data_IF_576129960083
#
_entry.id   IF_576129960083
#
_cell.length_a   1.000
_cell.length_b   1.000
_cell.length_c   1.000
_cell.angle_alpha   90.00
_cell.angle_beta   90.00
_cell.angle_gamma   90.00
#
_symmetry.space_group_name_H-M   'P 1'
#
loop_
_entity.id
_entity.type
_entity.pdbx_description
1 polymer ?
#
# COMPACT_ATOMS: atom_id res chain seq x y z
N UNK A 1 -32.43 2.93 5.36
CA UNK A 1 -31.59 3.91 5.36
C UNK A 1 -30.23 3.44 5.64
N UNK A 2 -29.41 3.64 4.87
CA UNK A 2 -28.01 3.04 5.26
C UNK A 2 -27.16 4.44 5.78
N UNK A 3 -26.21 3.48 6.85
CA UNK A 3 -25.29 4.05 7.40
C UNK A 3 -24.22 4.84 6.68
N UNK A 4 -23.92 4.51 5.60
CA UNK A 4 -22.65 4.90 5.00
C UNK A 4 -23.18 5.36 3.77
N UNK A 5 -22.32 6.69 3.41
CA UNK A 5 -22.23 7.67 2.03
C UNK A 5 -22.19 6.77 0.65
N UNK A 6 -22.70 7.12 -0.02
CA UNK A 6 -22.20 6.37 -1.63
C UNK A 6 -20.74 6.76 -1.93
N UNK A 7 -20.01 7.55 -1.32
CA UNK A 7 -18.71 7.48 -1.33
C UNK A 7 -18.29 6.74 -0.95
N UNK A 8 -18.29 5.95 0.91
CA UNK A 8 -17.74 5.27 1.72
C UNK A 8 -17.83 4.01 0.99
N UNK A 9 -18.98 3.39 -0.01
CA UNK A 9 -19.29 1.96 -0.43
C UNK A 9 -18.01 2.19 -2.06
N UNK A 10 -17.99 2.91 -2.40
CA UNK A 10 -17.30 3.19 -3.32
C UNK A 10 -15.70 2.59 -3.45
N UNK A 11 -15.26 3.37 -2.12
CA UNK A 11 -14.23 3.55 -1.87
C UNK A 11 -14.07 1.63 -0.97
N UNK A 12 -14.85 1.41 -0.29
CA UNK A 12 -14.68 0.07 0.15
C UNK A 12 -14.40 -1.09 -1.09
N UNK A 13 -15.69 -0.51 -2.02
CA UNK A 13 -16.06 -1.76 -3.37
C UNK A 13 -14.36 -1.66 -3.94
N UNK A 14 -13.76 -0.93 -3.55
CA UNK A 14 -12.45 -0.82 -4.83
C UNK A 14 -11.23 -1.66 -4.57
N UNK A 15 -10.97 -0.97 -2.23
CA UNK A 15 -10.43 -1.67 -1.81
C UNK A 15 -10.63 -3.27 -1.53
N UNK A 16 -12.17 -3.33 -1.84
CA UNK A 16 -12.30 -5.16 -1.24
C UNK A 16 -11.39 -5.53 -3.17
N UNK A 17 -11.89 -5.05 -4.04
CA UNK A 17 -11.68 -5.81 -5.74
C UNK A 17 -10.21 -5.79 -5.39
N UNK A 18 -9.36 -5.10 -5.03
CA UNK A 18 -7.79 -5.10 -5.10
C UNK A 18 -7.47 -6.25 -4.33
N UNK A 19 -7.76 -6.75 -3.21
CA UNK A 19 -7.62 -7.35 -2.22
C UNK A 19 -7.98 -8.95 -2.99
N UNK A 20 -9.30 -8.91 -3.43
CA UNK A 20 -9.59 -9.98 -4.12
C UNK A 20 -8.57 -10.41 -5.73
N UNK A 21 -7.95 -9.41 -5.95
CA UNK A 21 -7.70 -9.35 -6.99
C UNK A 21 -6.20 -10.26 -6.73
N UNK A 22 -5.71 -10.21 -5.83
CA UNK A 22 -4.11 -9.79 -4.89
C UNK A 22 -4.65 -11.66 -4.63
N UNK A 23 -5.45 -11.96 -4.19
CA UNK A 23 -6.10 -13.59 -3.60
C UNK A 23 -5.88 -14.57 -4.87
N UNK A 24 -6.67 -13.64 -6.27
CA UNK A 24 -6.60 -14.40 -6.98
C UNK A 24 -5.14 -14.91 -7.82
N UNK A 25 -4.51 -13.79 -8.10
CA UNK A 25 -3.62 -13.67 -8.59
C UNK A 25 -1.87 -13.78 -7.94
N UNK A 26 -2.56 -14.33 -6.59
CA UNK A 26 -1.74 -14.93 -5.61
C UNK A 26 0.10 -13.71 -5.72
N UNK A 27 -0.66 -12.32 -5.21
CA UNK A 27 0.34 -11.47 -5.31
C UNK A 27 0.62 -11.36 -3.87
N UNK A 28 2.26 -11.33 -3.55
CA UNK A 28 2.85 -12.04 -1.89
C UNK A 28 2.97 -10.63 -1.60
N UNK A 29 2.84 -9.42 -1.87
CA UNK A 29 3.28 -8.41 -1.40
C UNK A 29 2.10 -7.63 -0.75
N UNK A 30 0.67 -8.12 -1.06
CA UNK A 30 -0.68 -7.71 -0.50
C UNK A 30 -0.87 -9.03 0.39
N UNK A 31 -1.27 -8.48 1.75
CA UNK A 31 -1.87 -9.35 2.77
C UNK A 31 -3.05 -9.91 2.38
N UNK A 32 -3.14 -11.70 2.40
CA UNK A 32 -4.50 -12.44 1.98
C UNK A 32 -5.59 -11.81 2.66
N UNK A 33 -6.67 -11.94 2.22
CA UNK A 33 -7.81 -11.20 2.85
C UNK A 33 -8.24 -12.74 3.08
N UNK A 34 -8.75 -12.44 4.45
CA UNK A 34 -9.57 -13.81 4.83
C UNK A 34 -11.11 -13.78 5.10
N UNK A 35 -11.73 -12.33 5.26
CA UNK A 35 -12.97 -12.09 5.05
C UNK A 35 -13.65 -10.74 4.99
N UNK A 36 -14.76 -10.60 4.44
CA UNK A 36 -15.51 -9.06 4.06
C UNK A 36 -16.64 -9.24 4.77
N UNK A 37 -17.12 -8.03 4.95
CA UNK A 37 -18.69 -8.08 5.27
C UNK A 37 -19.29 -6.52 4.43
N UNK A 38 -20.03 -6.61 3.36
CA UNK A 38 -20.37 -5.79 2.46
C UNK A 38 -21.25 -4.85 3.54
N UNK A 39 -22.24 -5.68 3.89
CA UNK A 39 -23.10 -4.62 4.68
C UNK A 39 -22.63 -3.53 5.66
N UNK A 40 -21.48 -3.96 6.55
CA UNK A 40 -20.73 -3.13 7.42
C UNK A 40 -19.73 -2.24 7.01
N UNK A 41 -19.36 -2.58 5.52
CA UNK A 41 -18.16 -2.61 4.56
C UNK A 41 -16.89 -2.89 5.79
N UNK A 42 -16.68 -3.92 6.41
CA UNK A 42 -15.26 -4.42 6.30
C UNK A 42 -14.02 -5.74 5.70
N UNK A 43 -13.31 -5.45 5.68
CA UNK A 43 -12.27 -6.03 5.27
C UNK A 43 -11.10 -6.57 6.22
N UNK A 44 -10.96 -8.16 6.48
CA UNK A 44 -10.26 -8.82 7.72
C UNK A 44 -9.29 -9.28 6.71
N UNK A 45 -7.85 -8.56 6.77
CA UNK A 45 -6.38 -9.13 5.92
C UNK A 45 -5.69 -10.25 7.24
N UNK A 46 -4.84 -10.77 6.56
CA UNK A 46 -3.69 -11.72 7.61
C UNK A 46 -3.16 -10.58 8.12
N UNK A 47 -3.03 -10.52 9.60
CA UNK A 47 -2.10 -9.83 10.26
C UNK A 47 -0.63 -9.97 9.80
N UNK A 48 0.63 -9.18 8.48
CA UNK A 48 1.71 -9.27 8.17
C UNK A 48 2.24 -8.91 8.84
N UNK A 49 2.35 -7.81 9.86
CA UNK A 49 3.50 -6.93 10.46
C UNK A 49 2.88 -5.53 11.10
N UNK A 50 3.57 -4.91 11.15
CA UNK A 50 3.09 -3.64 11.60
C UNK A 50 3.11 -2.42 10.21
N UNK A 51 2.77 -0.95 10.36
CA UNK A 51 3.05 0.27 9.45
C UNK A 51 4.62 0.09 9.73
N UNK A 52 4.96 0.96 8.47
CA UNK A 52 6.37 1.44 7.96
C UNK A 52 6.39 3.01 9.42
N UNK A 53 5.33 2.83 9.44
CA UNK A 53 5.20 4.54 10.39
C UNK A 53 5.75 4.30 11.69
N UNK A 54 4.81 3.34 12.25
CA UNK A 54 5.34 2.49 13.60
C UNK A 54 6.51 1.72 13.90
N UNK A 55 6.90 1.40 12.68
CA UNK A 55 8.28 0.66 12.63
C UNK A 55 9.68 1.68 12.81
N UNK A 56 9.03 2.88 12.04
CA UNK A 56 10.49 3.94 12.25
C UNK A 56 10.66 4.25 14.03
N UNK A 57 9.31 4.83 14.08
CA UNK A 57 9.37 5.46 15.47
C UNK A 57 9.96 4.70 16.36
N UNK A 58 9.42 3.49 16.55
CA UNK A 58 9.79 2.38 17.44
C UNK A 58 11.15 2.02 17.51
N UNK A 59 11.81 1.45 16.45
CA UNK A 59 13.14 1.02 16.37
C UNK A 59 14.34 2.70 15.64
N UNK A 60 14.23 3.43 16.26
CA UNK A 60 14.35 4.82 15.12
C UNK A 60 15.06 5.01 14.04
N UNK A 61 14.60 3.78 13.35
CA UNK A 61 15.27 3.95 11.68
C UNK A 61 14.35 5.02 11.12
N UNK A 62 15.05 5.20 9.93
CA UNK A 62 14.95 6.02 8.74
C UNK A 62 14.08 5.05 7.91
N UNK A 63 12.76 5.29 6.89
CA UNK A 63 12.39 4.86 6.36
C UNK A 63 13.17 4.78 4.44
N UNK A 64 14.05 5.99 4.48
CA UNK A 64 14.63 5.60 3.55
C UNK A 64 15.51 4.29 3.13
N UNK A 65 16.10 3.87 4.15
CA UNK A 65 16.97 2.39 4.16
C UNK A 65 15.66 0.99 2.98
N UNK A 66 15.08 1.38 3.40
CA UNK A 66 13.70 0.82 2.73
C UNK A 66 13.46 1.06 1.78
N UNK A 67 13.42 2.36 0.72
CA UNK A 67 13.30 2.88 -0.42
C UNK A 67 13.37 1.90 -1.18
N UNK A 68 14.49 0.97 -1.68
CA UNK A 68 14.94 0.04 -2.64
C UNK A 68 13.74 -0.77 -2.92
N UNK A 69 13.03 -1.48 -1.37
CA UNK A 69 12.24 -2.49 -1.29
C UNK A 69 10.80 -2.12 -1.27
N UNK A 70 10.24 -0.63 -1.16
CA UNK A 70 9.61 0.26 -1.27
C UNK A 70 9.02 0.43 -2.93
N UNK A 71 10.06 0.90 -3.74
CA UNK A 71 10.06 0.70 -5.09
C UNK A 71 9.50 -0.66 -5.81
N UNK A 72 10.44 -1.49 -5.21
CA UNK A 72 10.00 -3.17 -5.95
C UNK A 72 8.82 -3.44 -5.99
N UNK A 73 8.43 -3.18 -4.79
CA UNK A 73 6.76 -3.97 -4.30
C UNK A 73 5.58 -2.65 -5.32
N UNK A 74 5.92 -1.74 -5.14
CA UNK A 74 5.15 -0.48 -5.55
C UNK A 74 5.39 -0.34 -7.61
N UNK A 75 6.56 -0.74 -7.81
CA UNK A 75 6.62 -1.12 -9.37
C UNK A 75 6.08 -2.44 -9.90
N UNK A 76 6.17 -3.55 -9.01
CA UNK A 76 4.96 -4.37 -8.98
C UNK A 76 3.71 -4.70 -9.32
N UNK A 77 2.73 -3.64 -8.38
CA UNK A 77 1.81 -3.40 -8.59
C UNK A 77 1.70 -2.55 -9.99
N UNK A 78 1.95 -1.69 -9.91
CA UNK A 78 1.94 -0.79 -11.73
C UNK A 78 2.07 -2.00 -12.89
N UNK A 79 3.33 -2.84 -12.39
CA UNK A 79 2.93 -3.66 -13.94
C UNK A 79 1.68 -4.84 -13.50
N UNK A 80 0.61 -4.93 -12.91
CA UNK A 80 -0.65 -5.44 -12.60
C UNK A 80 -1.27 -4.40 -13.22
N UNK A 81 -1.02 -3.58 -13.70
CA UNK A 81 -2.16 -2.49 -13.95
C UNK A 81 -2.96 -1.06 -13.26
N UNK A 82 -1.82 -1.13 -11.95
CA UNK A 82 -2.63 -0.23 -10.93
C UNK A 82 -1.38 0.70 -10.25
N UNK A 83 -1.87 1.63 -10.01
CA UNK A 83 -1.30 3.30 -9.41
C UNK A 83 -1.78 2.57 -7.93
N UNK A 84 -1.03 2.53 -6.69
CA UNK A 84 -1.61 2.98 -5.03
C UNK A 84 -2.38 4.08 -5.28
N UNK A 85 -1.88 5.43 -5.10
CA UNK A 85 -2.37 6.67 -5.16
C UNK A 85 -2.74 7.14 -3.97
N UNK A 86 -2.13 6.17 -2.67
CA UNK A 86 -2.09 7.05 -1.53
C UNK A 86 -0.57 6.20 -0.39
N UNK A 87 0.12 6.27 -1.46
CA UNK A 87 1.25 5.73 -0.85
C UNK A 87 2.13 6.20 0.45
N UNK A 88 1.59 6.24 1.36
CA UNK A 88 2.62 6.57 2.35
C UNK A 88 2.95 5.81 3.71
N UNK A 89 3.47 5.87 4.60
CA UNK A 89 4.04 5.36 5.40
C UNK A 89 3.70 4.40 6.32
N UNK A 90 1.98 5.01 6.50
CA UNK A 90 1.20 4.02 7.49
C UNK A 90 0.28 3.07 6.51
N UNK A 91 0.39 3.18 5.24
CA UNK A 91 -0.04 2.02 4.14
C UNK A 91 1.08 1.00 3.53
N UNK A 92 2.35 1.18 4.20
CA UNK A 92 3.27 0.04 3.90
C UNK A 92 3.50 -0.37 5.27
N UNK A 93 3.34 -2.10 5.30
CA UNK A 93 3.47 -2.83 6.16
C UNK A 93 4.62 -4.01 6.64
N UNK A 94 5.65 -3.66 7.10
CA UNK A 94 6.65 -4.38 7.90
C UNK A 94 6.55 -5.38 8.33
N UNK A 95 6.86 -6.64 8.16
CA UNK A 95 7.59 -7.63 8.76
C UNK A 95 8.74 -7.42 9.91
N UNK A 96 8.36 -7.21 11.29
CA UNK A 96 9.68 -6.75 11.98
C UNK A 96 11.01 -8.09 11.85
N UNK A 97 10.36 -9.32 11.64
CA UNK A 97 11.49 -10.68 11.98
C UNK A 97 12.34 -10.67 10.39
N UNK A 98 11.68 -10.51 9.25
CA UNK A 98 12.33 -10.90 8.02
C UNK A 98 12.25 -9.54 7.28
N UNK A 99 11.97 -8.52 7.58
CA UNK A 99 11.81 -6.96 7.02
C UNK A 99 11.36 -7.19 5.77
N UNK A 100 10.11 -8.19 5.48
CA UNK A 100 9.13 -8.14 4.02
C UNK A 100 8.53 -7.20 4.35
N UNK A 101 8.35 -6.60 3.13
CA UNK A 101 7.56 -5.28 3.09
C UNK A 101 5.69 -5.69 2.01
N UNK A 102 4.67 -5.16 2.80
CA UNK A 102 3.65 -5.19 2.17
C UNK A 102 2.56 -3.66 1.84
N UNK A 103 1.80 -3.82 0.70
CA UNK A 103 1.12 -2.62 0.80
C UNK A 103 -0.30 -2.89 1.07
N UNK A 104 -0.98 -2.09 1.93
CA UNK A 104 -2.56 -2.04 2.21
C UNK A 104 -3.23 -0.85 2.01
N UNK A 105 -4.66 -0.60 2.09
CA UNK A 105 -5.36 0.41 1.72
C UNK A 105 -5.72 0.94 0.42
N UNK A 106 -6.00 0.25 -0.18
CA UNK A 106 -6.09 0.60 -1.84
C UNK A 106 -7.62 1.50 -1.91
N UNK A 107 -7.94 2.01 -0.97
CA UNK A 107 -9.02 2.82 -1.45
C UNK A 107 -8.94 3.75 -2.97
N UNK A 108 -7.97 3.85 -3.51
CA UNK A 108 -7.80 5.44 -4.17
C UNK A 108 -6.65 4.48 -5.29
N UNK A 109 -6.71 3.25 -4.94
CA UNK A 109 -5.86 2.44 -6.03
C UNK A 109 -6.51 2.52 -7.46
N UNK A 110 -6.19 2.57 -8.52
CA UNK A 110 -6.94 2.87 -9.75
C UNK A 110 -5.84 2.65 -10.75
N UNK A 111 -6.23 2.04 -12.28
CA UNK A 111 -5.23 2.00 -13.16
C UNK A 111 -4.60 3.29 -13.99
N UNK A 112 -5.31 4.45 -13.46
CA UNK A 112 -4.45 5.86 -13.65
C UNK A 112 -3.33 6.18 -12.54
N UNK A 113 -2.51 6.95 -12.58
CA UNK A 113 -1.84 7.80 -11.48
C UNK A 113 -2.36 9.17 -11.29
N UNK A 114 -3.00 9.39 -9.82
CA UNK A 114 -3.56 10.38 -9.54
C UNK A 114 -2.36 11.17 -8.42
N UNK A 115 -2.09 12.34 -8.43
CA UNK A 115 -1.35 13.47 -7.08
C UNK A 115 -2.50 13.48 -6.38
N UNK A 116 -2.79 12.63 -5.21
CA UNK A 116 -3.90 13.36 -4.07
C UNK A 116 -3.42 13.79 -2.80
N UNK A 117 -2.15 13.19 -2.72
CA UNK A 117 -1.65 13.45 -1.26
C UNK A 117 -0.21 14.27 -1.24
N UNK A 118 0.24 14.88 -0.51
CA UNK A 118 1.77 15.65 -0.24
C UNK A 118 2.51 14.50 0.30
N UNK A 119 1.76 13.56 1.05
CA UNK A 119 2.49 12.61 1.69
C UNK A 119 2.65 11.56 0.95
N UNK A 120 2.41 11.40 -0.01
CA UNK A 120 2.54 10.68 -1.05
C UNK A 120 4.42 10.38 -1.23
N UNK A 121 4.43 9.07 -0.65
CA UNK A 121 6.10 9.00 -1.09
C UNK A 121 6.60 8.93 -2.52
N UNK A 122 5.49 8.89 -3.26
CA UNK A 122 6.28 7.92 -4.96
C UNK A 122 6.94 9.14 -5.45
N UNK A 123 6.91 10.00 -5.16
CA UNK A 123 7.72 11.67 -5.57
C UNK A 123 9.34 11.64 -4.84
N UNK A 124 9.26 10.33 -3.35
CA UNK A 124 10.58 10.69 -2.84
C UNK A 124 11.29 9.73 -3.08
N UNK A 125 10.58 8.56 -3.78
CA UNK A 125 10.90 7.33 -4.41
C UNK A 125 11.98 7.41 -5.48
N UNK A 126 10.87 8.35 -6.33
CA UNK A 126 11.68 8.64 -7.80
C UNK A 126 13.14 9.93 -7.82
N UNK A 127 13.02 10.53 -6.83
CA UNK A 127 14.04 11.71 -6.38
C UNK A 127 15.50 11.02 -5.93
N UNK A 128 15.21 9.83 -4.97
CA UNK A 128 16.14 9.64 -4.42
C UNK A 128 16.70 8.90 -5.41
N UNK A 129 15.82 8.13 -6.22
CA UNK A 129 16.62 6.81 -7.87
C UNK A 129 17.42 8.26 -8.23
N UNK A 130 17.26 9.43 -8.72
CA UNK A 130 17.70 10.79 -9.90
C UNK A 130 19.23 10.90 -8.75
N UNK A 131 19.04 10.96 -7.35
CA UNK A 131 20.11 11.52 -7.10
C UNK A 131 21.18 10.36 -6.93
N UNK A 132 20.69 9.18 -7.02
CA UNK A 132 22.07 8.31 -6.77
C UNK A 132 22.42 8.09 -7.67
N UNK A 133 21.61 8.39 -9.56
CA UNK A 133 22.46 8.40 -10.84
C UNK A 133 23.21 10.10 -10.41
N UNK A 134 23.25 11.05 -10.21
CA UNK A 134 23.74 11.88 -10.11
C UNK A 134 24.95 11.76 -9.96
N UNK A 135 24.77 11.20 -8.48
CA UNK A 135 25.92 11.16 -7.43
C UNK A 135 27.31 10.20 -8.30
N UNK A 136 26.43 9.61 -9.46
CA UNK A 136 28.07 9.06 -10.12
C UNK A 136 28.53 9.89 -11.16
#
# INVERSE_FOLDING_TARGET
STKYEGEDIELFKNELFIYLLAKQKNISFIPKILSYDCDKLIICTKNVGISMQDYCDGYGCEFDDFIPGIRTIYNKLVKFGYYHNDLRLKNIVINPNNEKLYLIDFEFTDREYKDLDEEDIVKQISRKTRSKKKSR
#
